data_IF_634282525860
#
_entry.id   IF_634282525860
#
_cell.length_a   1.000
_cell.length_b   1.000
_cell.length_c   1.000
_cell.angle_alpha   90.00
_cell.angle_beta   90.00
_cell.angle_gamma   90.00
#
_symmetry.space_group_name_H-M   'P 1'
#
loop_
_entity.id
_entity.type
_entity.pdbx_description
1 polymer ?
#
# COMPACT_ATOMS: atom_id res chain seq x y z
N UNK A 1 -15.48 36.16 -8.95
CA UNK A 1 -14.88 34.92 -8.28
C UNK A 1 -15.39 34.86 -7.14
N UNK A 2 -15.18 36.71 -6.34
CA UNK A 2 -15.12 36.66 -4.50
C UNK A 2 -16.78 36.89 -3.90
N UNK A 3 -17.76 37.30 -4.91
CA UNK A 3 -19.00 37.14 -4.67
C UNK A 3 -19.36 35.95 -4.93
N UNK A 4 -19.30 35.07 -6.06
CA UNK A 4 -19.79 33.83 -5.77
C UNK A 4 -19.57 32.75 -4.09
N UNK A 5 -18.28 33.28 -3.89
CA UNK A 5 -17.40 32.42 -2.59
C UNK A 5 -18.49 32.84 -1.33
N UNK A 6 -18.85 33.80 -1.54
CA UNK A 6 -19.63 34.66 0.18
C UNK A 6 -20.43 34.29 0.11
N UNK A 7 -21.30 34.23 -1.16
CA UNK A 7 -22.72 33.74 -1.88
C UNK A 7 -22.77 32.40 -1.08
N UNK A 8 -22.14 31.51 -1.14
CA UNK A 8 -21.61 30.34 -1.01
C UNK A 8 -21.79 30.15 0.36
N UNK A 9 -20.71 30.77 1.09
CA UNK A 9 -20.43 30.93 2.54
C UNK A 9 -21.58 31.20 3.77
N UNK A 10 -22.41 32.20 3.02
CA UNK A 10 -23.83 32.95 3.69
C UNK A 10 -24.72 31.87 3.72
N UNK A 11 -24.76 31.00 2.49
CA UNK A 11 -25.88 29.98 2.16
C UNK A 11 -25.33 28.63 2.82
N UNK A 12 -23.95 27.83 3.43
CA UNK A 12 -23.94 27.21 4.39
C UNK A 12 -24.15 27.89 5.61
N UNK A 13 -23.99 28.88 5.92
CA UNK A 13 -24.36 29.57 7.21
C UNK A 13 -26.06 29.27 7.67
N UNK A 14 -26.28 29.77 6.88
CA UNK A 14 -28.15 29.35 6.75
C UNK A 14 -28.51 27.94 7.04
N UNK A 15 -28.19 27.40 5.97
CA UNK A 15 -28.21 25.96 6.38
C UNK A 15 -27.85 25.26 6.95
N UNK A 16 -27.44 25.17 8.49
CA UNK A 16 -26.04 24.95 9.00
C UNK A 16 -27.17 23.35 9.74
N UNK A 17 -28.35 22.80 9.56
CA UNK A 17 -28.55 21.22 9.18
C UNK A 17 -27.97 20.53 8.65
N UNK A 18 -27.86 20.88 7.30
CA UNK A 18 -27.55 20.25 6.08
C UNK A 18 -26.34 20.41 5.81
N UNK A 19 -25.48 20.99 6.36
CA UNK A 19 -24.05 21.48 6.02
C UNK A 19 -23.24 20.49 6.87
N UNK A 20 -24.31 20.04 8.44
CA UNK A 20 -23.54 19.13 9.39
C UNK A 20 -23.70 17.76 8.54
N UNK A 21 -24.96 17.50 7.90
CA UNK A 21 -25.07 16.12 7.36
C UNK A 21 -24.16 16.09 6.78
N UNK A 22 -23.68 16.74 5.60
CA UNK A 22 -22.84 16.62 4.78
C UNK A 22 -21.23 16.25 4.77
N UNK A 23 -20.96 17.43 6.04
CA UNK A 23 -19.74 17.02 7.13
C UNK A 23 -19.62 16.02 7.35
N UNK A 24 -20.77 15.43 8.07
CA UNK A 24 -20.89 14.19 9.26
C UNK A 24 -20.94 13.08 7.91
N UNK A 25 -21.41 13.04 6.81
CA UNK A 25 -21.05 11.82 5.83
C UNK A 25 -19.79 12.10 5.18
N UNK A 26 -19.28 12.90 4.62
CA UNK A 26 -17.93 12.79 4.83
C UNK A 26 -16.77 12.37 5.42
N UNK A 27 -17.01 12.95 7.14
CA UNK A 27 -15.77 12.29 8.11
C UNK A 27 -16.43 10.77 8.24
N UNK A 28 -17.48 10.51 8.26
CA UNK A 28 -18.07 8.98 8.64
C UNK A 28 -17.19 8.41 7.32
N UNK A 29 -17.05 8.62 6.12
CA UNK A 29 -17.02 7.86 5.07
C UNK A 29 -15.08 7.63 5.02
N UNK A 30 -14.72 9.06 5.64
CA UNK A 30 -13.30 9.35 5.61
C UNK A 30 -12.40 8.28 7.24
N UNK A 31 -13.58 7.82 8.02
CA UNK A 31 -13.40 7.27 9.17
C UNK A 31 -13.00 5.40 8.71
N UNK A 32 -14.11 5.57 8.31
CA UNK A 32 -13.45 3.96 7.61
C UNK A 32 -13.16 3.44 6.20
N UNK A 33 -12.78 4.52 5.59
CA UNK A 33 -11.10 4.79 4.70
C UNK A 33 -10.13 4.99 5.33
N UNK A 34 -9.98 5.23 6.38
CA UNK A 34 -8.63 5.75 7.19
C UNK A 34 -7.97 4.49 8.22
N UNK A 35 -9.43 4.09 8.97
CA UNK A 35 -9.33 3.27 9.94
C UNK A 35 -9.23 1.51 9.45
N UNK A 36 -9.89 1.25 7.95
CA UNK A 36 -9.54 -0.44 7.07
C UNK A 36 -8.17 -0.02 6.58
N UNK A 37 -7.89 1.10 6.36
CA UNK A 37 -6.28 1.57 5.66
C UNK A 37 -5.30 1.30 6.48
N UNK A 38 -5.37 1.56 7.75
CA UNK A 38 -4.35 1.82 8.37
C UNK A 38 -4.16 0.88 9.43
N UNK A 39 -5.52 -0.19 9.75
CA UNK A 39 -5.36 -1.78 10.21
C UNK A 39 -5.11 -2.40 8.99
N UNK A 40 -5.45 -2.76 7.81
CA UNK A 40 -4.57 -3.31 6.96
C UNK A 40 -3.04 -3.23 7.09
N UNK A 41 -2.93 -1.79 6.99
CA UNK A 41 -1.29 -1.72 7.28
C UNK A 41 -0.55 -2.62 8.69
N UNK A 42 -1.51 -2.30 9.67
CA UNK A 42 -1.16 -2.68 11.03
C UNK A 42 -0.90 -4.35 11.10
N UNK A 43 -2.00 -5.29 10.60
CA UNK A 43 -1.81 -6.32 10.35
C UNK A 43 -0.65 -6.97 9.49
N UNK A 44 -0.57 -6.44 8.82
CA UNK A 44 0.41 -6.61 7.80
C UNK A 44 1.78 -6.23 8.08
N UNK A 45 1.83 -4.86 8.87
CA UNK A 45 3.25 -5.02 9.84
C UNK A 45 3.51 -6.23 10.71
N UNK A 46 2.64 -6.33 11.41
CA UNK A 46 2.58 -7.96 12.92
C UNK A 46 2.88 -8.98 11.87
N UNK A 47 2.52 -9.33 10.77
CA UNK A 47 3.28 -10.80 9.92
C UNK A 47 4.19 -10.36 9.32
N UNK A 48 4.81 -9.44 9.10
CA UNK A 48 6.23 -8.87 8.41
C UNK A 48 6.70 -9.78 9.70
N UNK A 49 6.69 -8.59 10.99
CA UNK A 49 7.69 -8.61 11.78
C UNK A 49 7.54 -10.02 13.06
N UNK A 50 6.84 -10.94 13.10
CA UNK A 50 6.71 -12.22 13.01
C UNK A 50 7.41 -13.55 12.04
N UNK A 51 7.53 -13.06 11.11
CA UNK A 51 8.75 -13.84 9.78
C UNK A 51 9.32 -13.28 10.22
N UNK A 52 10.05 -12.48 10.63
CA UNK A 52 11.37 -11.85 11.02
C UNK A 52 12.13 -12.14 11.87
N UNK A 53 11.00 -12.65 12.98
CA UNK A 53 11.20 -13.06 14.48
C UNK A 53 11.81 -14.61 14.25
N UNK A 54 11.07 -14.97 13.65
CA UNK A 54 10.84 -16.57 13.54
C UNK A 54 12.03 -16.96 13.05
N UNK A 55 12.01 -16.72 11.16
CA UNK A 55 13.11 -16.95 10.16
C UNK A 55 14.27 -16.13 9.93
N UNK A 56 14.31 -15.00 10.54
CA UNK A 56 15.30 -13.83 9.95
C UNK A 56 14.87 -13.16 9.04
N UNK A 57 15.41 -11.97 8.73
CA UNK A 57 15.20 -10.71 7.74
C UNK A 57 15.98 -11.24 6.31
N UNK A 58 16.21 -11.94 6.05
CA UNK A 58 16.93 -12.29 4.50
C UNK A 58 15.65 -12.85 3.72
N UNK A 59 16.09 -12.28 2.34
CA UNK A 59 15.09 -12.57 1.21
C UNK A 59 15.87 -13.36 0.28
N UNK A 60 16.62 -13.84 0.95
CA UNK A 60 17.31 -15.02 -0.27
C UNK A 60 18.96 -15.47 0.70
N UNK A 61 19.28 -16.31 0.04
CA UNK A 61 21.07 -17.77 0.65
C UNK A 61 21.26 -17.83 -0.65
N UNK A 62 22.19 -17.20 -0.87
CA UNK A 62 23.47 -17.73 -2.09
C UNK A 62 24.00 -18.92 -1.43
N UNK A 63 24.05 -20.03 -2.42
CA UNK A 63 24.88 -21.15 -1.90
C UNK A 63 26.34 -21.85 -2.43
N UNK A 64 27.01 -22.70 -1.93
CA UNK A 64 28.23 -23.00 -2.72
C UNK A 64 29.34 -21.66 -3.24
N UNK A 65 29.43 -20.86 -1.94
CA UNK A 65 30.26 -19.45 -2.35
C UNK A 65 31.74 -19.56 -1.92
N UNK A 66 32.58 -19.25 -2.39
CA UNK A 66 34.08 -19.19 -2.14
C UNK A 66 34.46 -17.79 -1.40
N UNK A 67 35.00 -17.41 -0.33
CA UNK A 67 35.49 -16.31 -0.02
C UNK A 67 35.95 -14.81 -0.64
N UNK A 68 36.33 -14.92 -1.84
CA UNK A 68 36.04 -14.33 -2.69
C UNK A 68 34.70 -13.52 -3.09
N UNK A 69 33.98 -14.15 -3.88
CA UNK A 69 32.72 -13.85 -4.12
C UNK A 69 32.10 -13.87 -2.69
N UNK A 70 32.12 -13.97 -1.84
CA UNK A 70 31.27 -13.31 -0.37
C UNK A 70 31.66 -11.83 -0.15
N UNK A 71 32.87 -11.38 -0.42
CA UNK A 71 33.53 -10.10 -0.68
C UNK A 71 32.67 -9.21 -1.55
N UNK A 72 32.84 -10.37 -2.18
CA UNK A 72 31.74 -9.07 -4.41
C UNK A 72 30.76 -9.27 -3.38
N UNK A 73 30.14 -9.70 -2.79
CA UNK A 73 28.51 -9.84 -2.35
C UNK A 73 28.16 -8.90 -1.72
N UNK A 74 29.27 -8.48 -0.58
CA UNK A 74 29.27 -7.78 0.28
C UNK A 74 29.17 -6.28 -0.30
N UNK A 75 29.75 -5.97 -1.37
CA UNK A 75 30.23 -4.69 -1.79
C UNK A 75 29.14 -4.09 -2.87
N UNK A 76 28.24 -4.95 -3.08
CA UNK A 76 27.18 -4.93 -4.17
C UNK A 76 26.12 -3.77 -3.20
N UNK A 77 25.76 -2.87 -3.76
CA UNK A 77 25.35 -1.64 -3.52
C UNK A 77 23.20 -2.10 -3.60
N UNK A 78 22.93 -2.97 -4.43
CA UNK A 78 21.82 -3.43 -4.28
C UNK A 78 21.18 -4.68 -3.10
N UNK A 79 22.56 -5.27 -2.42
CA UNK A 79 22.06 -6.04 -1.41
C UNK A 79 22.21 -5.16 -0.06
N UNK A 80 21.60 -5.60 1.06
CA UNK A 80 21.56 -4.90 2.52
C UNK A 80 21.71 -5.96 3.12
N UNK A 81 22.61 -6.17 4.37
CA UNK A 81 22.61 -7.30 5.04
C UNK A 81 22.98 -8.33 4.77
N UNK A 82 24.37 -8.32 4.52
CA UNK A 82 25.25 -9.45 3.75
C UNK A 82 25.71 -10.78 4.87
N UNK A 83 25.13 -11.84 5.21
CA UNK A 83 25.66 -12.49 6.39
C UNK A 83 25.91 -13.89 6.30
N UNK A 84 26.90 -14.79 6.42
CA UNK A 84 27.23 -15.94 6.77
C UNK A 84 25.96 -17.14 7.42
N UNK A 85 25.32 -17.94 7.19
CA UNK A 85 24.71 -18.43 7.49
C UNK A 85 24.91 -19.67 7.48
N UNK A 86 24.63 -20.81 8.72
CA UNK A 86 24.49 -22.09 8.35
C UNK A 86 23.47 -23.19 7.54
N UNK A 87 24.31 -23.69 6.62
CA UNK A 87 23.69 -24.59 5.79
C UNK A 87 22.79 -25.95 6.46
N UNK A 88 21.24 -26.09 6.02
CA UNK A 88 20.84 -27.15 6.81
C UNK A 88 21.47 -29.12 6.26
N UNK A 89 22.02 -28.34 4.67
CA UNK A 89 21.94 -29.65 4.05
C UNK A 89 23.60 -29.34 3.85
N UNK A 90 24.69 -29.45 4.45
CA UNK A 90 26.04 -29.67 4.57
C UNK A 90 26.35 -31.13 3.78
N UNK A 91 26.55 -31.11 2.52
CA UNK A 91 27.84 -31.98 1.90
C UNK A 91 29.63 -31.78 2.44
N UNK A 92 30.23 -32.31 2.35
CA UNK A 92 31.63 -31.81 2.81
C UNK A 92 32.27 -31.48 2.22
N UNK A 93 32.05 -30.99 1.09
CA UNK A 93 32.80 -29.87 0.16
C UNK A 93 31.77 -28.57 -0.26
N UNK A 94 30.72 -28.87 0.11
CA UNK A 94 30.18 -27.48 0.33
C UNK A 94 30.74 -26.19 0.41
N UNK A 95 30.42 -25.28 -0.39
CA UNK A 95 30.87 -23.89 -0.26
C UNK A 95 30.15 -23.18 0.65
N UNK A 96 30.23 -22.05 0.76
CA UNK A 96 29.99 -20.59 2.20
C UNK A 96 28.62 -20.51 1.41
N UNK A 97 27.78 -20.74 1.98
CA UNK A 97 26.15 -20.26 2.43
C UNK A 97 25.66 -18.67 2.80
N UNK A 98 25.27 -17.71 2.14
CA UNK A 98 25.31 -16.12 2.48
C UNK A 98 24.14 -15.95 2.40
N UNK A 99 23.56 -15.71 3.33
CA UNK A 99 22.17 -14.64 3.60
C UNK A 99 22.27 -13.21 3.00
N UNK A 100 21.17 -12.76 2.42
CA UNK A 100 21.18 -11.64 2.07
C UNK A 100 20.05 -10.69 1.55
N UNK A 101 19.74 -9.57 2.39
CA UNK A 101 18.49 -8.30 1.93
C UNK A 101 18.88 -7.81 0.92
N UNK A 102 17.42 -8.31 0.48
CA UNK A 102 17.65 -7.15 -0.93
C UNK A 102 17.16 -5.54 -0.76
N UNK A 103 17.83 -4.63 -0.97
CA UNK A 103 17.53 -3.24 -1.09
C UNK A 103 15.80 -2.74 -1.14
N UNK A 104 15.60 -2.98 -2.11
CA UNK A 104 14.05 -3.19 -3.12
C UNK A 104 13.73 -4.88 -3.22
N UNK A 105 12.86 -4.92 -2.76
CA UNK A 105 12.20 -6.18 -3.00
C UNK A 105 11.02 -5.90 -4.03
N UNK A 106 10.80 -6.18 -5.28
CA UNK A 106 9.98 -6.41 -6.46
C UNK A 106 9.97 -6.55 -7.60
N UNK A 107 9.40 -7.62 -8.39
CA UNK A 107 9.26 -8.33 -9.16
C UNK A 107 10.92 -8.37 -9.89
N UNK A 108 11.29 -7.67 -10.05
CA UNK A 108 12.67 -8.12 -11.32
C UNK A 108 13.61 -8.47 -10.59
N UNK A 109 13.07 -8.92 -9.02
CA UNK A 109 14.27 -9.46 -8.10
C UNK A 109 15.11 -10.25 -8.14
N UNK A 110 14.24 -11.51 -9.13
CA UNK A 110 15.18 -12.68 -9.53
C UNK A 110 15.59 -13.25 -10.89
N UNK A 111 15.19 -11.64 -11.37
CA UNK A 111 15.93 -10.94 -12.80
C UNK A 111 17.70 -10.47 -11.94
N UNK A 112 17.52 -9.60 -11.02
CA UNK A 112 18.96 -8.89 -10.49
C UNK A 112 19.48 -10.25 -9.43
N UNK A 113 19.03 -11.36 -9.26
CA UNK A 113 19.82 -12.01 -7.98
C UNK A 113 20.49 -13.17 -8.80
N UNK A 114 20.09 -13.65 -9.78
CA UNK A 114 20.55 -14.75 -11.13
C UNK A 114 22.04 -13.43 -11.64
N UNK A 115 21.36 -11.88 -12.05
CA UNK A 115 22.54 -11.27 -13.09
C UNK A 115 23.69 -11.59 -11.40
N UNK A 116 23.28 -11.27 -10.53
CA UNK A 116 24.51 -10.84 -9.23
C UNK A 116 25.25 -11.99 -9.59
N UNK A 117 24.95 -13.68 -9.21
CA UNK A 117 25.11 -14.66 -9.34
C UNK A 117 26.34 -14.82 -10.32
N UNK A 118 25.61 -14.59 -11.89
CA UNK A 118 26.71 -14.23 -12.88
C UNK A 118 27.67 -13.68 -12.99
N UNK A 119 27.69 -12.09 -11.95
CA UNK A 119 28.47 -11.04 -11.99
C UNK A 119 29.81 -11.99 -10.99
N UNK A 120 29.35 -12.15 -9.69
CA UNK A 120 30.15 -12.60 -8.79
C UNK A 120 31.37 -13.84 -9.43
N UNK A 121 30.54 -15.07 -10.38
CA UNK A 121 31.07 -16.22 -11.03
C UNK A 121 30.55 -17.08 -10.31
N UNK A 122 29.54 -17.33 -9.89
CA UNK A 122 29.05 -18.64 -8.81
C UNK A 122 29.13 -19.87 -10.17
N UNK A 123 29.11 -21.02 -9.98
CA UNK A 123 29.06 -22.17 -11.20
C UNK A 123 27.32 -21.88 -11.63
N UNK A 124 27.13 -22.65 -12.41
CA UNK A 124 25.64 -22.65 -13.60
C UNK A 124 25.05 -24.28 -12.85
N UNK A 125 24.02 -24.23 -12.18
CA UNK A 125 23.64 -25.46 -12.06
C UNK A 125 23.40 -26.46 -13.74
N UNK A 126 23.48 -28.01 -13.48
CA UNK A 126 23.45 -28.36 -14.67
C UNK A 126 21.18 -27.85 -15.29
N UNK A 127 21.76 -28.40 -16.84
CA UNK A 127 20.22 -27.85 -16.98
C UNK A 127 19.01 -28.54 -16.48
N UNK A 128 19.36 -30.13 -15.69
CA UNK A 128 18.21 -30.55 -15.57
C UNK A 128 18.21 -30.19 -13.92
N UNK A 129 18.76 -29.21 -13.45
CA UNK A 129 18.33 -28.66 -11.84
C UNK A 129 17.44 -27.38 -12.29
N UNK A 130 18.24 -26.48 -13.52
CA UNK A 130 17.52 -25.44 -13.31
C UNK A 130 15.17 -25.16 -12.93
N UNK A 131 15.55 -24.27 -11.63
CA UNK A 131 14.43 -24.26 -11.14
C UNK A 131 13.74 -23.20 -11.93
N UNK A 132 12.32 -23.42 -12.51
CA UNK A 132 11.37 -21.97 -11.93
C UNK A 132 11.14 -21.04 -10.99
N UNK A 133 11.79 -19.69 -11.32
CA UNK A 133 11.22 -18.80 -10.49
C UNK A 133 10.23 -18.19 -10.95
N UNK A 134 9.20 -17.38 -9.96
CA UNK A 134 8.29 -16.16 -10.25
C UNK A 134 8.45 -15.46 -11.20
N UNK A 135 7.45 -15.11 -12.08
CA UNK A 135 7.21 -14.42 -13.12
C UNK A 135 8.48 -14.75 -14.61
N UNK A 136 8.15 -16.41 -14.68
CA UNK A 136 8.72 -16.77 -15.38
C UNK A 136 10.55 -16.66 -15.69
N UNK A 137 10.85 -16.28 -15.13
CA UNK A 137 12.59 -16.45 -15.01
C UNK A 137 13.22 -17.75 -14.77
N UNK A 138 13.84 -18.21 -14.65
CA UNK A 138 14.95 -19.46 -14.83
C UNK A 138 15.89 -19.13 -13.51
N UNK A 139 16.14 -20.25 -12.89
CA UNK A 139 16.98 -19.78 -11.75
C UNK A 139 18.09 -21.07 -12.28
N UNK A 140 19.21 -20.35 -12.92
CA UNK A 140 20.86 -21.21 -13.01
C UNK A 140 21.50 -21.09 -12.05
N UNK A 141 21.40 -20.37 -10.76
CA UNK A 141 22.67 -20.21 -10.41
C UNK A 141 21.79 -20.44 -8.85
N UNK A 142 22.48 -21.61 -8.04
CA UNK A 142 21.93 -22.29 -6.51
C UNK A 142 22.16 -21.27 -5.50
N UNK A 143 20.47 -20.29 -5.52
CA UNK A 143 19.65 -19.36 -4.82
C UNK A 143 18.57 -19.45 -4.03
N UNK A 144 18.43 -19.53 -2.76
CA UNK A 144 17.18 -20.10 -2.73
C UNK A 144 16.58 -18.61 -2.01
N UNK A 145 14.82 -18.56 -2.07
CA UNK A 145 14.67 -17.63 -2.09
C UNK A 145 13.30 -17.84 -0.83
N UNK A 146 13.58 -17.31 0.03
CA UNK A 146 12.41 -17.14 1.35
C UNK A 146 11.20 -16.36 0.68
N UNK A 147 10.09 -17.62 0.07
CA UNK A 147 9.12 -17.57 -0.60
C UNK A 147 7.75 -16.84 0.36
N UNK A 148 7.66 -17.22 1.43
CA UNK A 148 6.66 -16.88 2.85
C UNK A 148 7.09 -15.38 2.66
N UNK A 149 8.29 -14.94 3.08
CA UNK A 149 8.62 -13.11 3.39
C UNK A 149 7.94 -12.52 1.96
N UNK A 150 8.22 -13.22 1.10
CA UNK A 150 8.34 -12.47 -0.51
C UNK A 150 7.02 -12.58 -1.00
N UNK A 151 6.01 -13.40 -0.73
CA UNK A 151 4.46 -13.70 -0.75
C UNK A 151 3.83 -12.46 -0.30
N UNK A 152 4.30 -12.19 1.08
CA UNK A 152 4.11 -11.10 1.90
C UNK A 152 4.39 -9.78 1.24
N UNK A 153 5.57 -9.29 0.70
CA UNK A 153 6.15 -8.41 -0.45
C UNK A 153 5.08 -8.42 -1.35
N UNK A 154 4.16 -9.31 -1.75
CA UNK A 154 3.23 -9.38 -2.76
C UNK A 154 3.82 -9.84 -3.99
N UNK A 155 4.55 -10.53 -4.07
CA UNK A 155 5.81 -11.44 -4.79
C UNK A 155 5.22 -13.16 -5.00
N UNK A 156 4.22 -13.09 -6.04
CA UNK A 156 3.49 -14.07 -6.01
C UNK A 156 3.85 -14.78 -7.15
N UNK A 157 4.13 -16.26 -7.41
CA UNK A 157 4.00 -17.25 -8.60
C UNK A 157 2.25 -17.49 -8.86
N UNK A 158 2.19 -17.43 -10.03
CA UNK A 158 1.27 -17.39 -11.10
C UNK A 158 0.17 -18.17 -10.79
N UNK A 159 0.23 -19.09 -9.52
CA UNK A 159 -0.98 -19.86 -8.96
C UNK A 159 -1.79 -19.94 -7.78
N UNK A 160 -1.49 -18.74 -7.05
CA UNK A 160 -1.68 -18.31 -5.45
C UNK A 160 -1.77 -16.73 -5.25
N UNK A 161 -2.98 -16.20 -4.87
CA UNK A 161 -2.64 -14.70 -4.36
C UNK A 161 -2.34 -14.65 -2.79
N UNK A 162 -1.80 -14.86 -2.54
CA UNK A 162 -0.85 -14.06 -1.40
C UNK A 162 -1.89 -13.46 -0.28
N UNK A 163 -1.60 -13.36 0.79
CA UNK A 163 -2.80 -12.94 1.76
C UNK A 163 -2.34 -11.33 1.88
N UNK A 164 -0.95 -10.35 1.18
CA UNK A 164 -1.14 -8.77 1.06
C UNK A 164 -1.77 -8.70 -0.20
N UNK A 165 -1.70 -9.63 -1.24
CA UNK A 165 -2.39 -9.37 -2.40
C UNK A 165 -4.12 -9.35 -2.17
N UNK A 166 -4.36 -10.57 -1.35
CA UNK A 166 -5.99 -10.25 -1.03
C UNK A 166 -6.22 -9.43 -0.39
N UNK A 167 -5.52 -8.52 0.47
CA UNK A 167 -5.35 -7.18 1.72
C UNK A 167 -5.34 -6.11 0.74
N UNK A 168 -5.02 -6.12 -0.18
CA UNK A 168 -4.95 -5.02 -1.01
C UNK A 168 -5.93 -4.60 -2.05
N UNK A 169 -6.11 -6.05 -2.71
CA UNK A 169 -7.84 -6.21 -3.88
C UNK A 169 -8.64 -5.81 -2.55
N UNK A 170 -9.07 -6.00 -0.91
CA UNK A 170 -9.95 -5.57 -0.48
C UNK A 170 -10.04 -4.34 -0.28
N UNK A 171 -8.93 -3.52 0.24
CA UNK A 171 -8.57 -2.28 0.27
C UNK A 171 -9.05 -1.13 -1.20
N UNK A 172 -8.66 -1.88 -1.75
CA UNK A 172 -8.76 -1.40 -3.00
C UNK A 172 -10.38 -0.93 -3.35
N UNK A 173 -10.94 -1.92 -3.23
CA UNK A 173 -12.51 -2.11 -3.56
C UNK A 173 -13.15 -1.45 -2.35
N UNK A 174 -13.07 -1.41 -0.94
CA UNK A 174 -13.72 -0.38 0.28
C UNK A 174 -13.44 1.31 -0.49
N UNK A 175 -11.96 1.62 -0.74
CA UNK A 175 -11.55 2.87 -1.74
C UNK A 175 -12.65 3.19 -2.72
N UNK A 176 -12.90 2.59 -3.33
CA UNK A 176 -14.49 2.55 -4.48
C UNK A 176 -15.41 2.35 -4.07
N UNK A 177 -15.84 1.96 -2.70
CA UNK A 177 -16.98 2.21 -2.13
C UNK A 177 -16.78 3.28 -1.60
N UNK A 178 -16.00 4.00 -1.27
CA UNK A 178 -16.13 5.12 -0.38
C UNK A 178 -16.06 6.78 -1.18
N UNK A 179 -15.76 5.84 -2.46
CA UNK A 179 -15.33 7.14 -3.42
C UNK A 179 -17.69 7.14 -3.87
N UNK A 180 -18.02 6.35 -3.91
CA UNK A 180 -19.97 6.47 -4.20
C UNK A 180 -20.69 6.68 -2.73
N UNK A 181 -20.00 6.38 -1.68
CA UNK A 181 -20.48 6.73 -0.69
C UNK A 181 -20.75 7.93 -0.45
N UNK A 182 -19.14 9.15 -0.88
CA UNK A 182 -19.23 10.21 -0.51
C UNK A 182 -20.03 11.12 -2.13
N UNK A 183 -19.84 10.22 -3.22
CA UNK A 183 -21.09 11.07 -4.21
C UNK A 183 -22.45 11.15 -3.94
N UNK A 184 -22.84 9.87 -3.22
CA UNK A 184 -24.06 9.98 -2.89
C UNK A 184 -24.55 10.53 -1.72
N UNK A 185 -24.14 10.61 -0.66
CA UNK A 185 -23.70 12.70 0.16
C UNK A 185 -23.85 13.84 -0.77
N UNK A 186 -23.20 13.79 -1.74
CA UNK A 186 -23.34 15.19 -2.32
C UNK A 186 -24.23 15.26 -3.21
N UNK A 187 -24.71 13.95 -3.70
CA UNK A 187 -26.08 14.29 -4.71
C UNK A 187 -27.19 14.81 -4.12
N UNK A 188 -27.51 14.05 -2.62
CA UNK A 188 -28.79 14.32 -2.16
C UNK A 188 -28.27 16.12 -1.90
N UNK A 189 -27.17 16.53 -1.30
CA UNK A 189 -27.04 17.91 -0.81
C UNK A 189 -27.22 18.29 -2.23
N UNK A 190 -27.00 18.50 -3.40
CA UNK A 190 -27.29 18.86 -4.59
C UNK A 190 -28.84 18.93 -5.14
N UNK A 191 -29.03 17.87 -4.78
CA UNK A 191 -30.86 17.57 -5.48
C UNK A 191 -31.34 18.62 -3.94
N UNK A 192 -31.24 19.03 -2.69
CA UNK A 192 -32.23 19.96 -2.36
C UNK A 192 -32.01 21.30 -2.39
N UNK A 193 -30.62 21.07 -2.95
CA UNK A 193 -30.26 22.73 -3.46
C UNK A 193 -30.89 22.95 -4.46
N UNK A 194 -31.29 22.38 -5.40
CA UNK A 194 -31.62 22.46 -7.17
C UNK A 194 -32.57 24.00 -7.09
N UNK A 195 -33.49 23.97 -5.97
CA UNK A 195 -34.46 25.37 -5.98
C UNK A 195 -33.56 26.50 -5.81
N UNK A 196 -33.00 26.76 -5.36
CA UNK A 196 -31.88 28.07 -5.21
C UNK A 196 -31.12 27.90 -6.40
N UNK A 197 -30.48 27.14 -6.71
CA UNK A 197 -29.76 27.44 -7.66
C UNK A 197 -30.56 27.72 -9.56
N UNK A 198 -31.72 27.53 -9.11
CA UNK A 198 -32.70 27.36 -9.98
C UNK A 198 -33.23 29.29 -10.01
N UNK A 199 -33.61 29.85 -8.81
CA UNK A 199 -33.36 31.21 -8.18
C UNK A 199 -32.35 32.12 -8.65
N UNK A 200 -31.24 31.36 -8.50
CA UNK A 200 -30.19 32.28 -8.61
C UNK A 200 -29.87 32.04 -10.65
N UNK A 201 -29.96 31.45 -11.22
CA UNK A 201 -30.42 31.36 -12.57
C UNK A 201 -31.40 32.78 -13.29
N UNK A 202 -32.54 32.54 -12.57
CA UNK A 202 -34.01 33.47 -12.95
C UNK A 202 -33.49 34.85 -13.19
N UNK A 203 -32.47 35.26 -11.69
CA UNK A 203 -31.80 36.38 -11.58
C UNK A 203 -30.54 36.99 -12.24
N UNK A 204 -30.47 35.81 -13.48
CA UNK A 204 -29.32 36.28 -14.57
C UNK A 204 -27.81 35.17 -14.22
N UNK A 205 -27.85 34.43 -13.18
CA UNK A 205 -26.62 34.01 -13.00
C UNK A 205 -26.18 33.02 -14.20
N UNK A 206 -24.67 33.59 -14.88
CA UNK A 206 -24.35 32.18 -15.48
C UNK A 206 -24.07 31.17 -15.13
N UNK A 207 -24.33 29.97 -16.19
CA UNK A 207 -24.02 28.71 -16.21
C UNK A 207 -22.91 28.13 -15.20
N UNK A 208 -22.02 28.91 -15.83
CA UNK A 208 -20.72 29.01 -14.67
C UNK A 208 -20.29 29.00 -13.87
N UNK A 209 -21.38 30.25 -13.00
CA UNK A 209 -21.67 30.65 -11.72
C UNK A 209 -21.93 29.84 -10.89
N UNK A 210 -23.15 29.52 -11.48
CA UNK A 210 -24.23 28.16 -10.75
C UNK A 210 -23.13 26.58 -10.23
N UNK A 211 -22.68 26.59 -11.49
CA UNK A 211 -21.50 25.59 -11.83
C UNK A 211 -20.64 25.71 -10.46
N UNK A 212 -19.65 27.03 -10.34
CA UNK A 212 -19.14 27.30 -9.05
C UNK A 212 -19.52 27.30 -7.63
N UNK A 213 -20.66 27.36 -7.32
CA UNK A 213 -21.24 27.52 -6.20
C UNK A 213 -21.60 26.24 -5.67
N UNK A 214 -21.55 25.30 -6.46
CA UNK A 214 -21.60 23.63 -6.09
C UNK A 214 -20.12 23.41 -6.01
N UNK A 215 -19.30 23.58 -6.85
CA UNK A 215 -18.08 23.47 -6.60
C UNK A 215 -17.29 23.97 -5.38
N UNK A 216 -17.76 25.46 -4.62
CA UNK A 216 -17.31 26.16 -3.51
C UNK A 216 -17.61 25.45 -2.16
N UNK A 217 -18.74 24.86 -2.22
CA UNK A 217 -19.84 23.90 -1.50
C UNK A 217 -19.19 23.18 -0.86
N UNK A 218 -18.92 21.94 -2.25
CA UNK A 218 -18.24 20.90 -1.79
C UNK A 218 -16.41 21.46 -1.56
N UNK A 219 -15.55 22.24 -1.55
CA UNK A 219 -14.87 22.59 -1.20
C UNK A 219 -14.80 22.51 0.30
N UNK A 220 -15.39 23.74 0.40
CA UNK A 220 -15.38 23.85 2.41
C UNK A 220 -15.81 22.64 2.72
N UNK A 221 -17.41 21.77 2.51
CA UNK A 221 -17.06 20.84 3.25
C UNK A 221 -16.23 20.04 3.73
N UNK A 222 -15.49 19.27 1.96
CA UNK A 222 -14.40 18.32 2.40
C UNK A 222 -13.33 19.31 3.13
N UNK A 223 -12.61 20.33 3.05
CA UNK A 223 -11.90 21.16 4.04
C UNK A 223 -11.91 21.01 5.43
N UNK A 224 -13.53 20.42 5.90
CA UNK A 224 -13.65 20.58 7.18
C UNK A 224 -14.32 18.83 7.54
N UNK A 225 -15.06 17.93 6.85
CA UNK A 225 -15.16 16.55 7.29
C UNK A 225 -13.93 15.74 6.62
N UNK A 226 -12.54 16.45 6.04
CA UNK A 226 -11.33 14.96 5.90
C UNK A 226 -10.62 15.12 6.62
N UNK A 227 -9.97 16.22 7.19
CA UNK A 227 -9.33 16.67 8.45
C UNK A 227 -9.77 15.71 9.44
N UNK A 228 -10.97 16.26 9.49
CA UNK A 228 -11.74 15.39 10.82
C UNK A 228 -12.00 13.53 11.11
N UNK A 229 -12.17 13.32 10.03
CA UNK A 229 -12.51 12.14 9.19
C UNK A 229 -10.86 10.96 9.53
N UNK A 230 -10.30 11.54 8.73
CA UNK A 230 -8.80 11.08 9.15
C UNK A 230 -8.66 10.71 10.35
N UNK A 231 -8.14 12.11 11.09
CA UNK A 231 -7.80 12.61 12.68
C UNK A 231 -8.57 11.69 13.84
N UNK A 232 -9.82 11.14 13.29
CA UNK A 232 -10.65 10.74 14.83
C UNK A 232 -10.37 8.95 13.51
N UNK A 233 -10.43 8.69 12.42
CA UNK A 233 -10.05 7.46 12.32
C UNK A 233 -8.39 6.92 12.91
N UNK A 234 -7.93 7.68 12.60
CA UNK A 234 -6.34 7.50 13.86
C UNK A 234 -6.29 7.28 15.02
N UNK A 235 -6.98 7.97 15.98
CA UNK A 235 -7.80 7.80 17.08
C UNK A 235 -7.87 6.80 17.42
N UNK A 236 -9.33 6.21 16.68
CA UNK A 236 -9.89 5.02 16.69
C UNK A 236 -8.96 3.88 16.21
N UNK A 237 -8.02 3.92 15.96
CA UNK A 237 -6.92 2.44 15.25
C UNK A 237 -5.67 2.37 16.14
N UNK A 238 -5.25 3.73 16.95
CA UNK A 238 -4.35 3.91 18.40
C UNK A 238 -5.36 3.11 19.39
N UNK A 239 -6.57 3.65 19.49
CA UNK A 239 -7.61 3.27 20.77
C UNK A 239 -7.75 1.74 20.63
N UNK A 240 -7.84 1.09 19.19
CA UNK A 240 -7.61 -0.36 18.99
C UNK A 240 -7.10 -0.97 19.52
N UNK A 241 -5.78 -0.77 19.08
CA UNK A 241 -4.23 -1.41 19.19
C UNK A 241 -3.84 -1.01 20.64
N UNK A 242 -3.66 -0.37 21.28
CA UNK A 242 -3.97 -0.47 22.71
C UNK A 242 -4.41 -0.77 23.58
N UNK A 243 -5.93 -1.23 23.24
CA UNK A 243 -6.93 -2.26 24.11
C UNK A 243 -6.11 -3.26 23.65
N UNK A 244 -5.72 -3.75 22.44
CA UNK A 244 -5.14 -5.16 22.21
C UNK A 244 -3.83 -5.34 23.18
N UNK A 245 -3.19 -4.50 23.38
CA UNK A 245 -2.04 -4.72 24.36
C UNK A 245 -1.67 -4.88 25.93
N UNK A 246 -3.15 -4.05 26.45
CA UNK A 246 -3.50 -4.42 27.52
C UNK A 246 -4.52 -5.19 27.88
#
# INVERSE_FOLDING_TARGET
MGIIFKLTLRYLKKNKKRTRATILGIACTMIILTTISLFANTLMGMIRESIREDQGSWHLIFHDLDQEQYESLKENKKLCNVSETECEDCEPDAGLCVAAEMKNVSWRMFVRTQKIGKKIGMEQLPEEEWRRLPYRETGKYNITYHIELLEYYGLNDETSMSVGGIINVIVTMVMLMGCVLIYNAYSISTFEKLRYLGTLGSIGASKFQRICVVYWEGILEGLIGIPVGIGAGILLTNGIVKWLEN
#
